data_IF_268949246337
#
_entry.id   IF_268949246337
#
_cell.length_a   1.000
_cell.length_b   1.000
_cell.length_c   1.000
_cell.angle_alpha   90.00
_cell.angle_beta   90.00
_cell.angle_gamma   90.00
#
_symmetry.space_group_name_H-M   'P 1'
#
loop_
_entity.id
_entity.type
_entity.pdbx_description
1 polymer ?
#
# COMPACT_ATOMS: atom_id res chain seq x y z
N UNK A 1 11.03 13.56 -23.21
CA UNK A 1 10.71 13.85 -21.56
C UNK A 1 9.99 14.72 -21.27
N UNK A 2 8.98 14.03 -20.47
CA UNK A 2 8.00 14.61 -19.72
C UNK A 2 8.87 14.61 -18.49
N UNK A 3 8.65 16.22 -18.00
CA UNK A 3 9.14 16.80 -16.96
C UNK A 3 7.97 15.96 -15.64
N UNK A 4 9.01 15.14 -14.76
CA UNK A 4 7.70 14.52 -13.53
C UNK A 4 7.56 15.37 -12.82
N UNK A 5 6.03 15.07 -12.57
CA UNK A 5 5.44 16.22 -11.72
C UNK A 5 6.38 16.18 -10.17
N UNK A 6 6.24 17.30 -9.38
CA UNK A 6 6.46 17.54 -8.42
C UNK A 6 5.93 16.61 -7.16
N UNK A 7 4.67 16.02 -7.81
CA UNK A 7 4.14 15.24 -6.83
C UNK A 7 4.65 13.91 -6.82
N UNK A 8 4.76 13.57 -7.63
CA UNK A 8 5.99 12.18 -8.75
C UNK A 8 7.27 12.63 -8.04
N UNK A 9 8.05 13.25 -7.78
CA UNK A 9 9.29 13.74 -7.23
C UNK A 9 9.29 13.72 -5.35
N UNK A 10 8.40 13.85 -4.93
CA UNK A 10 7.88 13.59 -3.92
C UNK A 10 7.67 12.17 -3.11
N UNK A 11 6.38 11.84 -4.07
CA UNK A 11 6.57 10.05 -3.52
C UNK A 11 8.09 9.43 -3.55
N UNK A 12 8.65 10.11 -5.03
CA UNK A 12 10.29 9.25 -4.85
C UNK A 12 10.89 9.17 -4.05
N UNK A 13 10.93 10.84 -2.88
CA UNK A 13 11.81 10.86 -1.72
C UNK A 13 10.72 10.29 -0.78
N UNK A 14 9.60 9.92 -0.65
CA UNK A 14 8.85 9.48 0.75
C UNK A 14 9.50 7.58 0.16
N UNK A 15 9.29 7.51 -0.83
CA UNK A 15 9.38 5.80 -0.80
C UNK A 15 11.15 5.53 -0.52
N UNK A 16 11.88 6.28 -1.26
CA UNK A 16 13.53 5.95 -0.45
C UNK A 16 13.59 6.39 1.20
N UNK A 17 13.01 7.27 1.85
CA UNK A 17 12.65 7.50 3.13
C UNK A 17 12.09 6.32 4.04
N UNK A 18 11.15 5.93 3.29
CA UNK A 18 10.28 4.36 3.72
C UNK A 18 11.57 3.62 3.75
N UNK A 19 12.40 2.91 2.89
CA UNK A 19 12.83 2.15 2.38
C UNK A 19 14.54 2.44 3.56
N UNK A 20 14.69 3.36 3.57
CA UNK A 20 15.97 3.99 4.58
C UNK A 20 15.75 3.19 6.34
N UNK A 21 14.30 3.78 6.34
CA UNK A 21 13.19 3.53 7.70
C UNK A 21 13.37 1.77 8.14
N UNK A 22 12.64 0.94 7.00
CA UNK A 22 12.60 -0.11 7.63
C UNK A 22 14.29 -0.98 7.19
N UNK A 23 15.43 -0.99 6.35
CA UNK A 23 16.73 -1.08 6.66
C UNK A 23 16.87 -0.87 7.73
N UNK A 24 16.87 0.03 8.41
CA UNK A 24 17.44 0.72 9.87
C UNK A 24 16.69 -0.62 10.67
N UNK A 25 15.44 -0.44 10.35
CA UNK A 25 14.55 -1.26 11.59
C UNK A 25 14.85 -2.91 11.70
N UNK A 26 15.18 -3.59 10.77
CA UNK A 26 15.55 -5.09 10.27
C UNK A 26 17.03 -5.12 10.44
N UNK A 27 17.98 -4.07 10.39
CA UNK A 27 19.48 -4.18 10.91
C UNK A 27 19.73 -4.45 11.98
N UNK A 28 18.78 -3.23 13.08
CA UNK A 28 18.88 -2.67 14.83
C UNK A 28 18.50 -4.17 14.82
N UNK A 29 17.12 -4.95 14.72
CA UNK A 29 16.63 -6.59 15.18
C UNK A 29 17.58 -7.56 14.72
N UNK A 30 18.45 -7.61 14.05
CA UNK A 30 19.35 -8.61 13.16
C UNK A 30 18.40 -10.12 12.50
N UNK A 31 17.00 -9.67 12.33
CA UNK A 31 16.12 -10.52 12.09
C UNK A 31 15.93 -11.01 10.98
N UNK A 32 16.54 -10.37 9.80
CA UNK A 32 16.49 -11.06 8.33
C UNK A 32 17.19 -10.33 7.28
N UNK A 33 17.62 -9.89 6.17
CA UNK A 33 17.41 -9.28 4.78
C UNK A 33 16.36 -8.46 4.56
N UNK A 34 16.69 -7.27 4.66
CA UNK A 34 15.23 -6.71 3.69
C UNK A 34 15.49 -6.45 2.46
N UNK A 35 14.43 -6.81 1.48
CA UNK A 35 14.03 -6.52 0.64
C UNK A 35 12.81 -6.24 0.33
N UNK A 36 12.38 -4.97 -0.29
CA UNK A 36 10.77 -4.32 -0.42
C UNK A 36 9.89 -5.09 -1.24
N UNK A 37 10.60 -5.94 -2.08
CA UNK A 37 9.87 -6.55 -3.06
C UNK A 37 9.07 -8.15 -2.88
N UNK A 38 9.95 -8.42 -1.24
CA UNK A 38 9.39 -9.78 -0.78
C UNK A 38 8.99 -9.74 0.69
N UNK A 39 9.46 -8.01 0.81
CA UNK A 39 9.15 -8.00 2.69
C UNK A 39 7.99 -7.20 3.07
N UNK A 40 6.93 -8.07 3.64
CA UNK A 40 5.57 -7.43 4.09
C UNK A 40 5.66 -6.54 5.07
N UNK A 41 4.94 -5.19 5.45
CA UNK A 41 4.59 -4.51 6.46
C UNK A 41 4.75 -5.55 7.87
N UNK A 42 3.45 -6.43 7.79
CA UNK A 42 3.05 -7.61 8.77
C UNK A 42 4.06 -8.45 9.00
N UNK A 43 5.51 -8.76 8.46
CA UNK A 43 7.09 -9.44 8.93
C UNK A 43 7.51 -8.79 9.78
N UNK A 44 8.06 -6.98 9.36
CA UNK A 44 8.50 -5.89 9.90
C UNK A 44 7.87 -5.54 11.50
N UNK A 45 6.74 -5.38 11.41
CA UNK A 45 6.00 -4.24 12.74
C UNK A 45 5.11 -4.74 13.38
N UNK A 46 4.60 -6.27 12.94
CA UNK A 46 3.91 -7.07 13.99
C UNK A 46 4.53 -7.13 15.53
N UNK A 47 4.29 -6.16 16.57
CA UNK A 47 3.93 -6.27 17.53
C UNK A 47 2.71 -6.50 18.66
N UNK A 48 2.97 -7.12 19.20
CA UNK A 48 1.39 -7.95 19.98
C UNK A 48 0.00 -7.12 20.21
N UNK A 49 0.97 -5.88 20.51
CA UNK A 49 -0.13 -4.58 20.74
C UNK A 49 -0.51 -4.12 19.72
N UNK A 50 0.17 -4.13 18.41
CA UNK A 50 -0.75 -3.79 17.21
C UNK A 50 -1.79 -4.63 16.46
N UNK A 51 -2.15 -5.97 17.36
CA UNK A 51 -2.97 -7.03 16.38
C UNK A 51 -4.61 -6.71 17.37
N UNK A 52 -4.15 -5.40 18.58
CA UNK A 52 -5.43 -4.95 19.22
C UNK A 52 -6.77 -3.83 18.47
N UNK A 53 -5.60 -3.18 18.16
CA UNK A 53 -6.71 -1.64 17.59
C UNK A 53 -7.65 -2.54 16.24
N UNK A 54 -9.26 -2.16 16.88
CA UNK A 54 -9.97 -2.25 15.98
C UNK A 54 -10.95 -1.66 14.83
N UNK A 55 -11.21 -1.36 13.71
CA UNK A 55 -12.55 -2.20 14.18
C UNK A 55 -12.68 -3.11 12.54
N UNK A 56 -14.29 -3.47 12.79
CA UNK A 56 -14.34 -5.34 12.31
C UNK A 56 -14.26 -5.53 10.76
N UNK A 57 -14.09 -4.51 9.94
CA UNK A 57 -14.49 -4.66 8.53
C UNK A 57 -13.39 -4.11 7.61
N UNK A 58 -13.43 -2.82 7.60
CA UNK A 58 -12.03 -2.17 7.50
C UNK A 58 -10.73 -2.91 7.31
N UNK A 59 -10.58 -3.56 8.57
CA UNK A 59 -9.61 -4.33 9.43
C UNK A 59 -8.88 -5.61 7.79
N UNK A 60 -9.88 -6.55 7.10
CA UNK A 60 -9.45 -6.98 6.29
C UNK A 60 -8.72 -7.14 5.50
N UNK A 61 -8.97 -5.81 4.43
CA UNK A 61 -8.64 -5.30 3.39
C UNK A 61 -7.35 -4.86 3.99
N UNK A 62 -7.17 -3.57 4.97
CA UNK A 62 -5.71 -3.06 5.83
C UNK A 62 -4.89 -4.67 5.91
N UNK A 63 -5.13 -5.44 6.90
CA UNK A 63 -4.37 -6.68 7.08
C UNK A 63 -4.54 -7.25 5.67
N UNK A 64 -5.14 -7.51 5.10
CA UNK A 64 -4.37 -8.45 4.06
C UNK A 64 -3.44 -7.65 3.01
N UNK A 65 -3.47 -6.38 2.83
CA UNK A 65 -2.99 -5.42 2.15
C UNK A 65 -1.44 -4.77 3.06
N UNK A 66 -1.13 -5.30 4.41
CA UNK A 66 -0.16 -4.94 5.11
C UNK A 66 1.10 -6.53 5.21
N UNK A 67 0.05 -7.52 4.22
CA UNK A 67 0.95 -8.82 4.10
C UNK A 67 1.41 -8.67 2.76
N UNK A 68 1.07 -7.98 1.72
CA UNK A 68 1.74 -7.96 0.23
C UNK A 68 3.35 -7.63 0.75
N UNK A 69 4.14 -7.56 -0.28
CA UNK A 69 5.28 -7.36 0.12
C UNK A 69 5.29 -5.46 -0.43
N UNK A 70 6.16 -5.08 -0.03
CA UNK A 70 5.97 -3.34 0.75
C UNK A 70 5.92 -2.47 -0.75
N UNK A 71 6.97 -2.98 -1.67
CA UNK A 71 6.67 -2.46 -3.09
C UNK A 71 5.29 -2.58 -3.83
N UNK A 72 4.62 -3.77 -3.66
CA UNK A 72 3.32 -4.12 -4.32
C UNK A 72 2.08 -3.13 -3.56
N UNK A 73 2.28 -3.39 -2.11
CA UNK A 73 1.22 -1.96 -0.93
C UNK A 73 1.55 -0.79 -1.77
N UNK A 74 2.66 -0.41 -2.11
CA UNK A 74 2.67 1.39 -2.37
C UNK A 74 2.61 1.34 -3.60
N UNK A 75 2.49 0.52 -4.83
CA UNK A 75 2.04 0.27 -6.24
C UNK A 75 0.76 0.10 -6.18
N UNK A 76 0.00 -0.63 -5.15
CA UNK A 76 -1.45 -0.36 -5.46
C UNK A 76 -2.13 1.35 -4.36
N UNK A 77 -1.25 1.47 -3.58
CA UNK A 77 -1.56 3.00 -2.77
C UNK A 77 -1.59 3.88 -3.50
N UNK A 78 -0.76 4.06 -4.49
CA UNK A 78 0.14 5.54 -5.09
C UNK A 78 -1.27 5.29 -6.69
N UNK A 79 -1.94 4.15 -6.77
CA UNK A 79 -2.94 4.01 -8.01
C UNK A 79 -4.11 4.53 -7.51
N UNK A 80 -4.35 4.20 -6.53
CA UNK A 80 -6.10 4.05 -5.94
C UNK A 80 -6.02 5.20 -5.07
N UNK A 81 -5.37 5.66 -4.30
CA UNK A 81 -5.65 6.34 -3.59
C UNK A 81 -5.41 8.02 -3.90
N UNK A 82 -3.74 7.71 -4.57
CA UNK A 82 -3.45 9.20 -4.87
C UNK A 82 -3.66 9.30 -6.68
N UNK A 83 -4.41 8.22 -7.46
CA UNK A 83 -4.61 8.75 -8.29
C UNK A 83 -3.33 8.41 -9.53
N UNK A 84 -2.33 8.12 -9.05
CA UNK A 84 -1.14 8.38 -9.92
C UNK A 84 -0.98 7.45 -11.45
N UNK A 85 -0.74 7.78 -12.46
CA UNK A 85 -1.09 7.07 -13.57
C UNK A 85 0.03 6.37 -13.56
N UNK A 86 -0.18 4.84 -14.33
CA UNK A 86 0.91 4.12 -14.14
C UNK A 86 2.38 4.32 -14.77
N UNK A 87 2.39 5.54 -15.18
CA UNK A 87 4.11 5.60 -16.44
C UNK A 87 4.71 6.69 -14.53
N UNK A 88 4.02 7.32 -14.04
CA UNK A 88 4.26 7.84 -13.07
C UNK A 88 4.65 7.05 -11.95
N UNK A 89 4.15 5.85 -11.54
CA UNK A 89 4.36 4.70 -9.99
C UNK A 89 5.82 4.11 -11.15
N UNK A 90 5.58 4.06 -12.24
CA UNK A 90 6.83 3.53 -12.87
C UNK A 90 8.40 4.36 -12.17
N UNK A 91 8.37 6.04 -12.39
CA UNK A 91 9.36 6.38 -11.89
C UNK A 91 9.36 6.71 -10.43
N UNK A 92 8.43 6.58 -9.88
CA UNK A 92 8.31 6.56 -7.90
C UNK A 92 9.17 5.41 -8.11
N UNK A 93 8.89 4.33 -8.47
CA UNK A 93 9.21 2.48 -7.70
C UNK A 93 10.50 2.40 -8.63
N UNK A 94 10.97 3.12 -9.88
CA UNK A 94 12.02 3.11 -10.59
C UNK A 94 12.36 1.97 -10.98
N UNK A 95 10.87 1.49 -11.69
CA UNK A 95 10.76 0.18 -12.73
C UNK A 95 10.38 -0.05 -13.74
N UNK A 96 10.78 -0.71 -15.05
CA UNK A 96 9.80 -0.48 -16.12
C UNK A 96 8.11 -0.46 -15.63
N UNK A 97 7.19 0.17 -16.55
CA UNK A 97 5.87 0.25 -16.48
C UNK A 97 5.23 -1.08 -16.54
N UNK A 98 5.69 -1.83 -17.63
CA UNK A 98 5.42 -3.33 -17.59
C UNK A 98 5.89 -4.04 -16.30
N UNK A 99 6.36 -4.17 -15.53
CA UNK A 99 6.62 -4.27 -13.85
C UNK A 99 5.84 -3.68 -13.38
N UNK A 100 5.09 -2.48 -12.99
CA UNK A 100 4.11 -2.29 -12.04
C UNK A 100 3.04 -2.30 -13.01
N UNK A 101 2.66 -2.80 -14.09
CA UNK A 101 1.45 -3.87 -14.42
C UNK A 101 1.49 -5.24 -14.10
N UNK A 102 2.46 -5.89 -13.84
CA UNK A 102 2.34 -7.33 -13.96
C UNK A 102 2.47 -7.36 -12.16
N UNK A 103 3.58 -6.44 -11.69
CA UNK A 103 3.12 -6.13 -9.79
C UNK A 103 2.06 -6.64 -9.69
N UNK A 104 1.13 -5.14 -9.99
CA UNK A 104 -0.29 -4.70 -9.22
C UNK A 104 -1.55 -5.72 -9.85
N UNK A 105 -1.19 -6.45 -10.97
CA UNK A 105 -2.20 -7.53 -11.21
C UNK A 105 -1.83 -8.93 -10.36
N UNK A 106 -0.14 -9.04 -10.05
CA UNK A 106 -0.08 -10.09 -8.86
C UNK A 106 -0.53 -9.58 -8.14
N UNK A 107 -0.30 -8.68 -7.54
CA UNK A 107 -0.89 -8.04 -6.29
C UNK A 107 -2.11 -7.79 -5.85
N UNK A 108 -2.78 -7.53 -6.94
CA UNK A 108 -4.15 -7.92 -6.45
C UNK A 108 -5.12 -9.47 -6.40
N UNK A 109 -4.56 -10.62 -7.15
CA UNK A 109 -4.98 -11.86 -6.95
C UNK A 109 -4.42 -12.13 -5.85
N UNK A 110 -3.52 -11.64 -5.24
CA UNK A 110 -2.35 -12.11 -3.93
C UNK A 110 -3.45 -11.60 -2.64
N UNK A 111 -4.03 -10.17 -3.14
CA UNK A 111 -4.53 -9.61 -2.10
C UNK A 111 -6.34 -10.05 -1.92
N UNK A 112 -6.69 -10.93 -2.93
CA UNK A 112 -8.03 -11.26 -3.02
C UNK A 112 -7.98 -13.11 -2.10
N UNK A 113 -6.59 -13.79 -2.36
CA UNK A 113 -6.31 -14.76 -1.69
C UNK A 113 -6.01 -14.77 -0.10
N UNK A 114 -5.59 -13.50 0.37
CA UNK A 114 -5.08 -13.00 1.57
C UNK A 114 -6.32 -12.68 2.44
N UNK A 115 -7.32 -11.84 1.20
CA UNK A 115 -8.73 -11.82 1.90
C UNK A 115 -9.68 -12.85 2.48
N UNK A 116 -9.35 -13.88 1.44
CA UNK A 116 -10.29 -14.95 1.67
C UNK A 116 -9.55 -15.83 2.85
N UNK A 117 -8.60 -15.66 3.10
CA UNK A 117 -7.80 -16.60 4.29
C UNK A 117 -7.63 -16.32 5.20
N UNK A 118 -7.53 -14.68 5.67
CA UNK A 118 -7.99 -13.72 6.62
C UNK A 118 -9.86 -13.49 7.34
N UNK A 119 -10.73 -13.90 6.40
CA UNK A 119 -11.69 -13.54 6.65
C UNK A 119 -12.51 -14.62 7.76
N UNK A 120 -13.28 -14.19 8.38
CA UNK A 120 -13.33 -15.10 9.73
C UNK A 120 -14.70 -15.48 9.42
N UNK A 121 -15.50 -14.82 8.48
CA UNK A 121 -17.10 -15.10 7.93
C UNK A 121 -17.40 -15.08 6.54
N UNK A 122 -17.85 -16.07 5.44
CA UNK A 122 -18.50 -15.49 4.15
C UNK A 122 -18.85 -14.22 4.33
N UNK A 123 -20.03 -13.53 5.25
CA UNK A 123 -20.55 -12.53 4.94
C UNK A 123 -19.43 -11.25 4.88
N UNK A 124 -18.36 -11.54 5.48
CA UNK A 124 -16.61 -10.61 5.15
C UNK A 124 -16.53 -10.42 3.87
N UNK A 125 -16.50 -10.97 3.19
CA UNK A 125 -15.70 -11.91 2.01
C UNK A 125 -16.81 -10.94 0.89
N UNK A 126 -18.08 -11.03 1.17
CA UNK A 126 -18.92 -10.49 0.09
C UNK A 126 -19.23 -9.03 0.54
N UNK A 127 -19.67 -8.66 1.57
CA UNK A 127 -19.28 -7.22 1.72
C UNK A 127 -18.06 -6.52 1.17
N UNK A 128 -17.03 -7.14 0.63
CA UNK A 128 -15.37 -6.75 0.69
C UNK A 128 -15.30 -7.13 -0.96
N UNK A 129 -15.66 -8.09 -1.55
CA UNK A 129 -16.02 -8.27 -2.93
C UNK A 129 -16.16 -7.35 -4.03
N UNK A 130 -17.55 -6.28 -3.68
CA UNK A 130 -18.19 -5.05 -4.34
C UNK A 130 -17.02 -3.94 -3.86
N UNK A 131 -16.03 -3.89 -4.81
CA UNK A 131 -15.37 -3.10 -5.46
C UNK A 131 -14.65 -2.69 -4.06
N UNK A 132 -12.64 -3.04 -4.67
CA UNK A 132 -11.89 -2.70 -4.10
C UNK A 132 -11.43 -0.95 -4.32
N UNK A 133 -11.79 -0.67 -5.67
CA UNK A 133 -12.18 0.19 -6.53
C UNK A 133 -13.36 1.73 -5.59
N UNK A 134 -14.31 1.05 -5.10
CA UNK A 134 -15.38 1.57 -3.76
C UNK A 134 -14.47 2.23 -2.64
N UNK A 135 -14.49 0.41 -2.10
CA UNK A 135 -13.41 0.85 -0.80
C UNK A 135 -12.23 2.34 -0.76
N UNK A 136 -11.49 2.22 -1.87
CA UNK A 136 -10.36 2.78 -1.72
C UNK A 136 -11.26 4.12 -2.39
N UNK A 137 -12.10 4.27 -3.01
CA UNK A 137 -12.82 5.80 -3.11
C UNK A 137 -13.18 6.61 -1.59
N UNK A 138 -14.04 5.55 -0.79
CA UNK A 138 -14.54 5.89 0.72
C UNK A 138 -13.04 5.86 1.45
N UNK A 139 -12.20 5.81 1.43
CA UNK A 139 -10.74 5.38 2.85
C UNK A 139 -10.40 7.01 2.16
N UNK A 140 -10.37 7.58 0.86
CA UNK A 140 -9.73 8.70 0.21
C UNK A 140 -10.99 9.75 1.30
N UNK A 141 -11.73 9.65 1.31
CA UNK A 141 -12.31 10.19 1.02
C UNK A 141 -12.91 10.47 3.10
N UNK A 142 -12.50 9.76 3.50
CA UNK A 142 -12.30 9.74 5.26
C UNK A 142 -10.37 9.95 5.35
N UNK A 143 -9.89 9.88 4.83
CA UNK A 143 -8.27 10.16 5.26
C UNK A 143 -8.41 11.60 4.48
N UNK A 144 -9.07 12.03 3.81
CA UNK A 144 -9.08 13.40 2.95
C UNK A 144 -9.24 14.49 3.90
N UNK A 145 -10.66 14.03 4.71
CA UNK A 145 -11.37 14.50 5.63
C UNK A 145 -10.52 15.51 6.58
N UNK A 146 -9.51 14.43 6.74
CA UNK A 146 -8.18 14.89 7.82
C UNK A 146 -6.57 15.86 7.40
N UNK A 147 -6.91 15.75 6.06
CA UNK A 147 -5.74 16.40 5.08
C UNK A 147 -5.79 18.01 5.02
N UNK A 148 -4.58 18.64 5.71
CA UNK A 148 -5.44 20.16 5.45
C UNK A 148 -4.53 20.61 3.98
N UNK A 149 -4.29 20.14 3.01
CA UNK A 149 -3.49 20.74 1.85
C UNK A 149 -4.13 20.72 0.36
N UNK A 150 -5.17 20.99 0.79
CA UNK A 150 -5.81 21.32 -1.15
C UNK A 150 -6.78 22.78 -1.03
N UNK A 151 -6.41 23.44 0.28
CA UNK A 151 -7.01 25.10 0.22
C UNK A 151 -5.98 25.94 -0.07
N UNK A 152 -4.74 25.68 -0.75
CA UNK A 152 -3.65 26.51 -1.11
C UNK A 152 -2.82 26.84 -2.27
N UNK A 153 -3.83 26.46 -3.59
CA UNK A 153 -3.59 27.27 -4.46
C UNK A 153 -4.45 27.89 -6.20
N UNK A 154 -4.78 28.69 -5.10
CA UNK A 154 -5.74 29.72 -6.25
C UNK A 154 -5.03 31.54 -5.60
#
# INVERSE_FOLDING_TARGET
>A
RGEASVRTLLFAIARNQLNYYFRKLTRDRKRFDYDPTQTSIAAIATTPTQRMAGGEQNLLLLRALRELPIDTQVMIELHYWEQLPVREIAEVMEVPVNTVKTRMFRGRKQLEALMEKLAASPEQLEATHDEFSAWAARLRDELGADSPSDSAVE
#
